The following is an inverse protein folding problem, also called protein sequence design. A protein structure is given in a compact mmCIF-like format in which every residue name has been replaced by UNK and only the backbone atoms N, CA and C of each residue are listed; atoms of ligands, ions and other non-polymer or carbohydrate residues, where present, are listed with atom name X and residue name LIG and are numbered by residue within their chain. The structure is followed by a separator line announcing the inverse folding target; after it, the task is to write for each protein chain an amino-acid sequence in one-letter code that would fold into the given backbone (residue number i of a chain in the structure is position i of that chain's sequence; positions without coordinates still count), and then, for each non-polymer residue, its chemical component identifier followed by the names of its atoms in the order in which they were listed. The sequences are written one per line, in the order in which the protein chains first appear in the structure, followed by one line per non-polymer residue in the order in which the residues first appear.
data_IF_267572362327
#
_entry.id   IF_267572362327
#
_cell.length_a   1.000
_cell.length_b   1.000
_cell.length_c   1.000
_cell.angle_alpha   90.00
_cell.angle_beta   90.00
_cell.angle_gamma   90.00
#
_symmetry.space_group_name_H-M   'P 1'
#
loop_
_entity.id
_entity.type
_entity.pdbx_description
1 polymer ?
#
# COMPACT_ATOMS: atom_id res chain seq x y z
N UNK A 1 -13.56 -64.75 -31.42
CA UNK A 1 -14.96 -64.11 -30.42
C UNK A 1 -14.12 -64.00 -28.75
N UNK A 2 -13.54 -64.93 -28.44
CA UNK A 2 -13.04 -65.17 -26.91
C UNK A 2 -11.75 -64.43 -26.70
N UNK A 3 -10.85 -63.99 -27.84
CA UNK A 3 -9.57 -63.36 -27.45
C UNK A 3 -9.71 -62.29 -27.98
N UNK A 4 -10.87 -61.63 -28.38
CA UNK A 4 -11.57 -59.84 -28.10
C UNK A 4 -11.84 -59.85 -26.87
N UNK A 5 -12.81 -60.65 -26.47
CA UNK A 5 -13.48 -59.90 -24.97
C UNK A 5 -12.29 -60.26 -23.58
N UNK A 6 -10.94 -60.93 -23.90
CA UNK A 6 -10.39 -60.91 -23.26
C UNK A 6 -9.17 -59.47 -23.22
N UNK A 7 -9.09 -58.80 -24.52
CA UNK A 7 -8.33 -57.72 -24.79
C UNK A 7 -9.46 -56.60 -24.28
N UNK A 8 -10.45 -56.73 -24.74
CA UNK A 8 -11.08 -55.46 -24.09
C UNK A 8 -11.27 -55.59 -22.21
N UNK A 9 -11.70 -56.45 -22.02
CA UNK A 9 -11.71 -57.08 -20.34
C UNK A 9 -10.13 -56.27 -19.54
N UNK A 10 -8.65 -56.34 -20.18
CA UNK A 10 -7.73 -56.19 -19.57
C UNK A 10 -7.58 -54.72 -20.33
N UNK A 11 -7.67 -53.71 -21.47
CA UNK A 11 -7.98 -52.42 -21.33
C UNK A 11 -8.55 -52.00 -20.29
N UNK A 12 -9.93 -52.48 -19.95
CA UNK A 12 -11.05 -51.79 -18.28
C UNK A 12 -10.24 -51.92 -17.25
N UNK A 13 -9.30 -52.91 -17.13
CA UNK A 13 -8.20 -52.81 -15.68
C UNK A 13 -7.69 -51.74 -15.80
N UNK A 14 -6.98 -51.65 -16.97
CA UNK A 14 -5.82 -50.24 -17.10
C UNK A 14 -6.56 -49.43 -16.91
N UNK A 15 -7.58 -49.18 -17.54
CA UNK A 15 -8.35 -47.41 -17.69
C UNK A 15 -9.38 -47.21 -16.15
N UNK A 16 -8.99 -48.23 -15.22
CA UNK A 16 -9.78 -48.21 -14.09
C UNK A 16 -8.28 -47.90 -12.93
N UNK A 17 -7.39 -48.27 -13.28
CA UNK A 17 -6.15 -47.76 -12.60
C UNK A 17 -5.44 -46.11 -12.75
N UNK A 18 -6.24 -45.77 -14.10
CA UNK A 18 -5.65 -44.10 -14.12
C UNK A 18 -6.73 -43.45 -13.59
N UNK A 19 -8.20 -43.65 -13.17
CA UNK A 19 -8.72 -42.57 -12.83
C UNK A 19 -8.42 -42.42 -11.03
N UNK A 20 -8.00 -42.96 -10.46
CA UNK A 20 -7.53 -42.88 -9.30
C UNK A 20 -6.71 -42.38 -9.10
N UNK A 21 -6.34 -41.20 -9.01
CA UNK A 21 -5.26 -39.93 -8.91
C UNK A 21 -5.53 -40.31 -7.26
N UNK A 22 -4.71 -40.58 -6.75
CA UNK A 22 -4.04 -40.89 -5.51
C UNK A 22 -4.27 -39.11 -4.54
N UNK A 23 -5.27 -39.39 -3.85
CA UNK A 23 -5.70 -38.13 -2.75
C UNK A 23 -4.40 -37.99 -2.46
N UNK A 24 -3.51 -36.82 -2.50
CA UNK A 24 -2.53 -36.41 -1.89
C UNK A 24 -2.99 -36.26 -0.43
N UNK A 25 -1.79 -36.84 0.18
CA UNK A 25 -1.88 -36.37 1.70
C UNK A 25 -2.57 -35.06 2.44
N UNK A 26 -3.97 -35.35 2.95
CA UNK A 26 -4.47 -34.15 3.74
C UNK A 26 -3.78 -33.19 4.39
N UNK A 27 -3.69 -31.68 4.18
CA UNK A 27 -2.72 -30.97 4.65
C UNK A 27 -2.92 -30.64 6.28
N UNK A 28 -1.84 -30.82 7.02
CA UNK A 28 -1.77 -30.88 8.07
C UNK A 28 -2.65 -30.02 9.22
N UNK A 29 -3.17 -30.19 10.35
CA UNK A 29 -3.94 -29.71 10.81
C UNK A 29 -3.44 -28.30 12.29
N UNK A 30 -4.12 -27.31 11.99
CA UNK A 30 -3.67 -26.60 12.55
C UNK A 30 -3.91 -26.80 14.09
N UNK A 31 -2.60 -26.18 15.09
CA UNK A 31 -3.27 -26.60 16.31
C UNK A 31 -3.48 -25.28 17.12
N UNK A 32 -3.94 -24.71 18.32
CA UNK A 32 -4.35 -24.10 19.61
C UNK A 32 -2.71 -23.72 20.18
N UNK A 33 -2.71 -23.09 20.93
CA UNK A 33 -1.65 -22.41 21.97
C UNK A 33 -1.37 -23.86 22.97
N UNK A 34 -2.65 -25.05 23.04
CA UNK A 34 -2.54 -25.99 23.92
C UNK A 34 -2.18 -27.21 23.34
N UNK A 35 -1.70 -27.18 22.01
CA UNK A 35 -1.72 -28.34 20.83
C UNK A 35 -2.84 -29.17 20.95
N UNK A 36 -4.42 -28.37 20.99
CA UNK A 36 -5.30 -29.05 20.85
C UNK A 36 -5.73 -28.71 18.99
N UNK A 37 -6.28 -29.53 18.07
CA UNK A 37 -6.55 -29.23 17.06
C UNK A 37 -7.41 -28.23 16.87
N UNK A 38 -7.29 -26.94 15.78
CA UNK A 38 -8.15 -25.92 15.97
C UNK A 38 -9.67 -26.61 15.36
N UNK A 39 -11.06 -26.32 15.66
CA UNK A 39 -12.08 -27.05 15.08
C UNK A 39 -12.76 -25.82 14.73
N UNK A 40 -13.42 -26.16 13.49
CA UNK A 40 -14.63 -25.29 13.00
C UNK A 40 -15.67 -25.29 14.03
N UNK A 41 -16.35 -23.93 13.93
CA UNK A 41 -17.86 -23.22 14.81
C UNK A 41 -17.31 -22.84 16.29
N UNK A 42 -15.94 -23.47 16.67
CA UNK A 42 -16.21 -23.12 17.69
C UNK A 42 -14.86 -21.30 18.00
N UNK A 43 -15.12 -20.82 18.64
CA UNK A 43 -14.55 -19.57 19.15
C UNK A 43 -13.01 -19.54 19.81
N UNK A 44 -12.44 -18.94 18.87
CA UNK A 44 -11.20 -19.04 19.38
C UNK A 44 -10.33 -17.34 19.26
N UNK A 45 -9.38 -17.37 19.96
CA UNK A 45 -9.07 -15.87 19.96
C UNK A 45 -7.63 -16.20 19.00
N UNK A 46 -7.38 -14.95 18.24
CA UNK A 46 -5.74 -14.91 17.58
C UNK A 46 -5.34 -14.01 18.20
N UNK A 47 -4.07 -14.44 18.74
CA UNK A 47 -2.99 -13.51 19.61
C UNK A 47 -1.67 -13.26 18.46
N UNK A 48 -1.04 -11.63 18.17
CA UNK A 48 0.12 -12.04 17.59
C UNK A 48 1.14 -12.29 18.57
N UNK A 49 2.34 -13.04 17.69
CA UNK A 49 3.44 -13.53 18.67
C UNK A 49 4.09 -11.97 18.91
N UNK A 50 4.51 -11.80 20.37
CA UNK A 50 5.24 -10.61 20.69
C UNK A 50 6.23 -10.71 19.90
N UNK A 51 6.86 -9.44 18.97
CA UNK A 51 8.58 -9.80 18.83
C UNK A 51 9.39 -8.79 20.03
N UNK A 52 8.68 -8.82 20.94
CA UNK A 52 9.86 -8.48 22.13
C UNK A 52 9.70 -10.14 22.92
N UNK A 53 10.85 -10.93 23.15
CA UNK A 53 10.90 -11.47 24.54
C UNK A 53 10.56 -11.11 25.42
N UNK A 54 10.01 -11.43 26.45
CA UNK A 54 9.66 -11.44 28.10
C UNK A 54 10.74 -12.00 28.54
N UNK A 55 12.00 -11.14 28.42
CA UNK A 55 13.06 -11.48 29.01
C UNK A 55 13.13 -10.54 31.04
N UNK A 56 12.18 -9.92 31.08
CA UNK A 56 11.87 -9.68 32.78
C UNK A 56 12.29 -8.03 32.72
N UNK A 57 12.64 -7.32 31.67
CA UNK A 57 13.93 -6.24 32.01
C UNK A 57 12.72 -5.42 31.57
N UNK A 58 11.28 -5.74 31.36
CA UNK A 58 10.04 -4.21 31.28
C UNK A 58 8.91 -5.28 31.64
N UNK A 59 7.54 -4.03 30.89
CA UNK A 59 6.37 -4.53 31.31
C UNK A 59 6.47 -5.69 30.42
N UNK A 60 5.91 -6.75 30.20
CA UNK A 60 5.25 -7.50 29.26
C UNK A 60 4.17 -6.88 28.68
N UNK A 61 3.66 -6.51 27.71
CA UNK A 61 2.75 -6.23 27.38
C UNK A 61 1.76 -7.41 26.72
N UNK A 62 1.19 -7.71 27.90
CA UNK A 62 0.58 -9.33 27.90
C UNK A 62 -0.61 -9.13 27.18
N UNK A 63 -0.69 -9.33 25.81
CA UNK A 63 -1.61 -9.37 24.42
C UNK A 63 -1.95 -8.20 23.94
N UNK A 64 -1.50 -9.05 22.65
CA UNK A 64 -2.57 -7.98 21.25
C UNK A 64 -3.69 -8.63 20.91
N UNK A 65 -4.40 -8.13 20.09
CA UNK A 65 -5.49 -8.73 20.15
C UNK A 65 -6.38 -8.06 19.18
N UNK A 66 -7.43 -8.37 18.20
CA UNK A 66 -7.65 -8.17 17.11
C UNK A 66 -8.83 -7.57 17.86
N UNK A 67 -9.54 -6.70 16.92
CA UNK A 67 -11.18 -5.56 17.88
C UNK A 67 -11.59 -5.25 16.09
N UNK A 68 -12.74 -5.29 16.43
CA UNK A 68 -13.50 -4.77 14.61
C UNK A 68 -13.76 -2.86 15.10
N UNK A 69 -13.55 -1.99 14.31
CA UNK A 69 -13.84 -0.85 14.96
C UNK A 69 -13.94 0.22 13.63
N UNK A 70 -14.99 0.93 13.75
CA UNK A 70 -14.96 2.05 12.59
C UNK A 70 -13.92 2.48 11.96
N UNK A 71 -14.06 3.03 10.81
CA UNK A 71 -12.69 3.59 9.74
C UNK A 71 -12.74 5.15 10.35
N UNK A 72 -13.38 5.59 10.18
CA UNK A 72 -13.77 7.06 11.17
C UNK A 72 -14.52 7.13 11.80
N UNK A 73 -14.93 8.48 12.28
CA UNK A 73 -16.32 8.81 12.51
C UNK A 73 -16.93 9.20 11.12
N UNK A 74 -16.90 9.53 10.19
CA UNK A 74 -17.63 9.80 9.01
C UNK A 74 -17.85 8.48 8.48
N UNK A 75 -16.92 7.47 8.41
CA UNK A 75 -17.05 6.05 8.46
C UNK A 75 -17.10 5.07 8.97
N UNK A 76 -18.52 5.12 9.58
CA UNK A 76 -18.81 3.54 10.58
C UNK A 76 -18.95 2.06 10.12
N UNK A 77 -19.08 1.59 8.84
CA UNK A 77 -19.18 0.63 8.14
C UNK A 77 -18.45 0.42 6.92
N UNK A 78 -17.91 -0.53 6.52
CA UNK A 78 -18.52 -1.49 7.29
C UNK A 78 -16.64 -1.57 8.41
N UNK A 79 -16.29 -2.08 9.26
CA UNK A 79 -15.44 -2.27 10.33
C UNK A 79 -14.30 -2.88 9.94
N UNK A 80 -12.98 -2.09 10.45
CA UNK A 80 -12.10 -2.55 10.31
C UNK A 80 -11.30 -3.87 11.36
N UNK A 81 -10.65 -4.69 10.69
CA UNK A 81 -9.94 -5.49 11.40
C UNK A 81 -9.02 -4.81 12.23
N UNK A 82 -8.50 -4.76 13.10
CA UNK A 82 -7.63 -3.83 13.98
C UNK A 82 -6.51 -4.94 14.72
N UNK A 83 -5.33 -4.91 15.08
CA UNK A 83 -4.84 -5.01 16.84
C UNK A 83 -4.53 -3.94 17.16
N UNK A 84 -4.89 -4.24 18.53
CA UNK A 84 -4.68 -3.68 19.59
C UNK A 84 -4.24 -4.05 20.78
N UNK A 85 -2.97 -3.27 21.35
CA UNK A 85 -1.90 -4.12 21.92
C UNK A 85 -2.51 -3.74 23.57
N UNK A 86 -2.31 -4.39 24.52
CA UNK A 86 -2.68 -4.59 25.92
C UNK A 86 -4.47 -5.24 26.11
N UNK A 87 -4.51 -5.23 24.63
CA UNK A 87 -5.57 -6.22 24.97
C UNK A 87 -6.26 -7.62 24.05
N UNK A 88 -6.80 -8.72 24.90
CA UNK A 88 -6.68 -10.08 24.16
C UNK A 88 -7.29 -10.13 23.00
N UNK A 89 -8.36 -9.18 22.49
CA UNK A 89 -8.58 -9.19 21.02
C UNK A 89 -10.14 -9.76 21.45
N UNK A 90 -10.86 -9.93 20.27
CA UNK A 90 -12.59 -10.29 20.09
C UNK A 90 -12.27 -11.90 19.51
N UNK A 91 -13.20 -12.81 19.97
CA UNK A 91 -13.01 -14.16 19.72
C UNK A 91 -13.45 -14.25 17.69
N UNK A 92 -12.65 -15.53 17.18
CA UNK A 92 -13.22 -15.59 15.52
C UNK A 92 -13.80 -16.96 15.88
N UNK A 93 -14.31 -17.37 14.65
CA UNK A 93 -14.78 -18.62 14.10
C UNK A 93 -14.33 -18.76 12.92
N UNK A 94 -13.84 -19.66 12.52
CA UNK A 94 -13.59 -20.52 11.27
C UNK A 94 -14.34 -21.44 10.47
N UNK A 95 -14.50 -21.02 9.45
CA UNK A 95 -15.59 -22.00 8.77
C UNK A 95 -14.81 -22.43 7.53
N UNK A 96 -13.92 -23.86 7.25
CA UNK A 96 -13.32 -24.11 6.25
C UNK A 96 -14.29 -24.02 4.96
N UNK A 97 -13.76 -24.10 3.73
CA UNK A 97 -14.30 -24.32 2.10
C UNK A 97 -15.06 -25.45 2.13
N UNK A 98 -14.92 -26.92 3.33
CA UNK A 98 -15.67 -28.14 3.37
C UNK A 98 -15.89 -28.06 4.93
N UNK A 99 -17.01 -27.64 5.36
CA UNK A 99 -17.41 -27.41 6.55
C UNK A 99 -17.87 -28.78 6.95
N UNK A 100 -17.63 -29.97 6.34
CA UNK A 100 -17.63 -31.40 6.79
C UNK A 100 -16.94 -31.75 7.33
N UNK A 101 -15.50 -30.83 7.52
CA UNK A 101 -14.21 -31.78 7.60
C UNK A 101 -14.07 -31.84 9.07
N UNK A 102 -14.66 -30.83 9.64
CA UNK A 102 -14.55 -30.50 11.28
C UNK A 102 -13.61 -29.84 12.05
N UNK A 103 -12.32 -29.83 11.53
CA UNK A 103 -10.93 -29.32 11.53
C UNK A 103 -10.27 -28.47 10.87
N UNK A 104 -9.63 -27.59 11.53
CA UNK A 104 -8.96 -26.58 10.46
C UNK A 104 -7.57 -26.68 10.19
N UNK A 105 -7.44 -27.00 8.65
CA UNK A 105 -6.14 -27.45 7.91
C UNK A 105 -5.13 -26.24 7.74
N UNK A 106 -3.68 -26.36 7.76
CA UNK A 106 -3.65 -25.41 7.06
C UNK A 106 -3.49 -25.01 5.46
N UNK A 107 -3.22 -23.72 5.04
CA UNK A 107 -3.22 -23.94 3.34
C UNK A 107 -4.48 -24.07 2.95
N UNK A 108 -5.55 -24.01 3.74
CA UNK A 108 -6.99 -24.73 3.11
C UNK A 108 -7.87 -23.44 3.12
N UNK A 109 -8.08 -22.75 2.59
CA UNK A 109 -9.34 -21.48 2.04
C UNK A 109 -10.84 -21.83 3.33
N UNK A 110 -10.17 -20.72 4.36
CA UNK A 110 -11.64 -20.62 5.19
C UNK A 110 -11.93 -19.24 5.30
N UNK A 111 -13.13 -18.54 5.90
CA UNK A 111 -13.81 -17.59 6.52
C UNK A 111 -13.39 -17.35 7.90
N UNK A 112 -13.13 -16.06 7.82
CA UNK A 112 -13.04 -15.81 9.30
C UNK A 112 -14.33 -14.89 9.32
N UNK A 113 -14.87 -15.58 11.19
CA UNK A 113 -16.11 -14.42 11.68
C UNK A 113 -15.84 -14.25 12.80
N UNK A 114 -16.13 -12.99 13.25
CA UNK A 114 -16.65 -12.79 14.87
C UNK A 114 -18.07 -12.84 15.16
N UNK A 115 -18.27 -13.44 16.45
CA UNK A 115 -19.67 -13.47 16.60
C UNK A 115 -20.18 -12.58 17.44
N UNK A 116 -20.05 -11.43 17.08
CA UNK A 116 -20.45 -9.85 17.86
C UNK A 116 -21.57 -8.81 17.46
N UNK A 117 -22.87 -8.64 17.55
CA UNK A 117 -23.05 -7.70 17.66
C UNK A 117 -22.89 -6.12 17.47
N UNK A 118 -23.14 -5.59 15.61
CA UNK A 118 -22.59 -4.53 15.81
C UNK A 118 -23.67 -3.28 14.95
N UNK A 119 -23.51 -2.35 15.25
CA UNK A 119 -23.98 -1.27 14.70
C UNK A 119 -24.36 -1.03 12.83
N UNK A 120 -23.29 -1.87 12.47
CA UNK A 120 -23.37 -2.20 10.85
C UNK A 120 -24.75 -3.76 10.27
N UNK A 121 -25.16 -3.18 9.68
CA UNK A 121 -26.00 -4.11 8.91
C UNK A 121 -25.30 -5.14 8.14
N UNK A 122 -24.36 -4.99 7.72
CA UNK A 122 -23.36 -5.98 7.33
C UNK A 122 -22.79 -6.93 8.01
N UNK A 123 -22.62 -8.17 7.69
CA UNK A 123 -22.27 -9.24 8.46
C UNK A 123 -20.73 -9.32 9.04
N UNK A 124 -20.19 -9.70 10.10
CA UNK A 124 -18.95 -9.55 10.41
C UNK A 124 -17.83 -10.39 10.32
N UNK A 125 -18.41 -11.24 8.78
CA UNK A 125 -16.89 -12.24 8.51
C UNK A 125 -16.19 -10.65 7.73
N UNK A 126 -15.07 -11.57 8.05
CA UNK A 126 -13.89 -11.28 7.09
C UNK A 126 -13.84 -10.93 5.98
N UNK A 127 -13.32 -9.79 5.13
CA UNK A 127 -13.19 -9.99 3.68
C UNK A 127 -12.16 -8.68 3.46
N UNK A 128 -11.74 -8.99 2.38
CA UNK A 128 -10.10 -8.32 1.79
C UNK A 128 -11.47 -6.98 0.96
N UNK A 129 -11.25 -5.55 1.42
CA UNK A 129 -11.85 -4.47 0.89
C UNK A 129 -11.03 -3.90 -0.42
N UNK A 130 -11.20 -3.01 -0.64
CA UNK A 130 -11.22 -2.12 -2.03
C UNK A 130 -9.67 -1.62 -1.22
N UNK A 131 -8.42 -1.56 -2.41
CA UNK A 131 -7.17 -0.46 -2.13
C UNK A 131 -7.39 0.55 -1.77
N UNK A 132 -7.07 0.80 -0.53
CA UNK A 132 -7.04 1.68 0.06
C UNK A 132 -5.48 3.02 -0.55
N UNK A 133 -5.89 3.79 -1.87
CA UNK A 133 -4.57 4.49 -2.30
C UNK A 133 -4.24 5.58 -1.43
N UNK A 134 -4.46 5.76 -0.33
CA UNK A 134 -3.96 6.73 0.52
C UNK A 134 -2.98 6.57 1.60
N UNK A 135 -3.75 5.00 2.21
CA UNK A 135 -2.49 4.26 3.04
C UNK A 135 -1.45 3.53 1.77
N UNK A 136 -1.44 3.25 0.68
CA UNK A 136 -1.00 2.31 -0.11
C UNK A 136 -1.20 0.64 0.23
N UNK A 137 -1.95 0.70 0.77
CA UNK A 137 -2.53 -0.61 1.72
C UNK A 137 -4.10 -1.24 1.06
N UNK A 138 -4.03 -2.68 1.16
CA UNK A 138 -5.24 -3.11 1.47
C UNK A 138 -5.76 -3.72 2.86
N UNK A 139 -6.74 -3.54 3.71
CA UNK A 139 -7.65 -3.99 4.49
C UNK A 139 -8.31 -4.68 4.91
N UNK A 140 -8.19 -5.58 5.84
CA UNK A 140 -9.14 -6.43 6.31
C UNK A 140 -10.77 -5.98 6.88
N UNK A 141 -11.60 -5.96 6.12
CA UNK A 141 -12.92 -5.22 6.98
C UNK A 141 -13.70 -6.29 6.98
N UNK A 142 -15.16 -6.06 7.66
CA UNK A 142 -16.60 -6.80 7.55
C UNK A 142 -16.99 -6.68 6.22
N UNK A 143 -17.84 -7.50 6.30
CA UNK A 143 -19.16 -7.83 5.69
C UNK A 143 -19.21 -8.28 4.32
N UNK A 144 -18.20 -9.72 4.31
CA UNK A 144 -18.49 -10.88 3.83
C UNK A 144 -19.37 -11.87 3.51
N UNK A 145 -19.14 -12.43 3.38
CA UNK A 145 -20.40 -13.85 3.16
C UNK A 145 -19.54 -14.98 3.77
N UNK A 146 -20.52 -15.74 4.60
CA UNK A 146 -20.15 -17.30 4.84
C UNK A 146 -19.92 -18.53 3.68
N UNK A 147 -19.17 -18.95 3.01
CA UNK A 147 -19.08 -20.18 2.12
C UNK A 147 -19.58 -19.26 0.61
N UNK A 148 -20.41 -20.22 -0.65
CA UNK A 148 -20.25 -20.17 -1.85
C UNK A 148 -18.85 -19.70 -2.37
N UNK A 149 -18.12 -20.39 -2.24
CA UNK A 149 -16.66 -20.54 -2.50
C UNK A 149 -16.78 -20.37 -4.02
N UNK A 150 -16.25 -19.56 -4.85
CA UNK A 150 -16.05 -18.92 -6.10
C UNK A 150 -15.86 -17.36 -6.16
N UNK A 151 -15.90 -16.83 -8.00
CA UNK A 151 -15.50 -15.20 -8.09
C UNK A 151 -15.83 -14.58 -7.00
N UNK A 152 -17.34 -14.74 -6.75
CA UNK A 152 -17.97 -13.45 -6.33
C UNK A 152 -18.24 -13.77 -4.89
N UNK A 153 -17.13 -14.38 -3.99
CA UNK A 153 -16.97 -14.15 -2.65
C UNK A 153 -15.53 -14.65 -2.63
N UNK A 154 -14.74 -14.20 -3.57
CA UNK A 154 -12.98 -14.69 -3.28
C UNK A 154 -12.20 -13.95 -2.64
N UNK A 155 -13.03 -12.41 -2.16
CA UNK A 155 -12.62 -11.32 -1.46
C UNK A 155 -12.63 -12.38 0.14
N UNK A 156 -13.85 -12.54 0.98
CA UNK A 156 -13.82 -13.21 1.77
C UNK A 156 -13.43 -14.64 2.31
N UNK A 157 -11.83 -15.00 1.42
CA UNK A 157 -11.21 -16.58 1.68
C UNK A 157 -9.76 -16.22 2.16
N UNK A 158 -9.79 -16.74 3.37
CA UNK A 158 -8.43 -16.58 3.46
C UNK A 158 -7.51 -18.45 3.75
N UNK A 159 -6.43 -18.12 4.68
CA UNK A 159 -5.89 -19.39 4.66
C UNK A 159 -4.99 -18.80 6.08
N UNK A 160 -4.82 -20.07 6.70
CA UNK A 160 -3.60 -20.25 7.92
C UNK A 160 -2.46 -20.72 7.19
N UNK A 161 -0.99 -20.30 7.14
CA UNK A 161 -0.48 -21.51 7.23
C UNK A 161 1.03 -21.16 8.24
N UNK A 162 1.94 -22.17 8.07
CA UNK A 162 2.64 -22.09 8.45
C UNK A 162 3.71 -21.24 8.86
N UNK A 163 4.43 -20.48 9.51
CA UNK A 163 5.27 -19.69 9.69
C UNK A 163 5.92 -19.76 10.96
N UNK A 164 7.51 -20.16 11.00
CA UNK A 164 8.18 -20.48 11.87
C UNK A 164 7.90 -21.70 13.19
N UNK A 165 7.43 -21.13 14.40
CA UNK A 165 7.23 -21.89 14.93
C UNK A 165 5.80 -21.51 15.65
N UNK A 166 5.08 -20.99 14.84
CA UNK A 166 4.15 -20.81 14.55
C UNK A 166 2.75 -20.49 13.25
N UNK A 167 1.75 -19.55 13.40
CA UNK A 167 1.11 -19.87 12.46
C UNK A 167 1.00 -17.88 11.54
N UNK A 168 0.26 -17.85 10.49
CA UNK A 168 0.42 -16.74 9.83
C UNK A 168 -0.98 -16.87 8.79
N UNK A 169 -1.54 -15.92 9.13
CA UNK A 169 -2.62 -15.69 8.12
C UNK A 169 -2.07 -14.91 6.69
N UNK A 170 -2.92 -15.59 5.90
CA UNK A 170 -2.76 -15.29 4.61
C UNK A 170 -4.13 -14.76 3.74
N UNK A 171 -3.95 -14.04 2.81
CA UNK A 171 -4.97 -14.06 2.01
C UNK A 171 -4.10 -14.36 0.31
N UNK A 172 -4.61 -15.40 -0.05
CA UNK A 172 -4.22 -15.93 -1.59
C UNK A 172 -5.59 -17.18 -1.62
N UNK A 173 -6.79 -16.91 -2.29
CA UNK A 173 -7.77 -17.79 -2.34
C UNK A 173 -7.64 -18.37 -3.54
N UNK A 174 -7.86 -19.61 -3.66
CA UNK A 174 -8.28 -20.65 -4.19
C UNK A 174 -9.43 -21.62 -5.11
N UNK A 175 -10.13 -20.72 -4.55
CA UNK A 175 -11.77 -21.06 -4.83
C UNK A 175 -12.03 -20.61 -5.90
N UNK A 176 -11.49 -20.60 -6.79
CA UNK A 176 -11.89 -19.85 -7.83
C UNK A 176 -10.71 -20.25 -9.14
N UNK A 177 -10.26 -20.65 -9.85
CA UNK A 177 -9.27 -21.80 -10.62
C UNK A 177 -9.03 -20.60 -11.69
N UNK A 178 -9.38 -20.04 -12.16
CA UNK A 178 -9.84 -18.89 -13.45
C UNK A 178 -9.28 -17.36 -13.09
N UNK A 179 -9.39 -16.88 -11.10
CA UNK A 179 -9.16 -15.58 -11.10
C UNK A 179 -8.08 -15.54 -10.90
N UNK A 180 -7.49 -14.29 -10.48
CA UNK A 180 -5.69 -13.82 -10.14
C UNK A 180 -5.76 -12.96 -9.11
N UNK A 181 -6.28 -13.69 -7.74
CA UNK A 181 -6.53 -13.15 -6.69
C UNK A 181 -5.29 -12.16 -5.95
N UNK A 182 -5.16 -11.24 -5.12
CA UNK A 182 -4.35 -10.88 -4.59
C UNK A 182 -3.34 -12.58 -3.48
N UNK A 183 -2.14 -12.41 -3.51
CA UNK A 183 -1.66 -13.20 -2.58
C UNK A 183 -0.30 -12.77 -2.01
N UNK A 184 -1.16 -12.04 -0.55
CA UNK A 184 -0.33 -11.54 0.11
C UNK A 184 -0.07 -12.31 1.96
N UNK A 185 0.48 -12.13 2.29
CA UNK A 185 0.75 -12.73 3.94
C UNK A 185 -0.12 -11.16 4.73
N UNK A 186 -1.51 -11.66 5.99
CA UNK A 186 -2.31 -10.50 6.96
C UNK A 186 -1.56 -10.03 7.48
N UNK A 187 -1.28 -8.67 7.96
CA UNK A 187 -0.21 -8.28 8.80
C UNK A 187 -0.90 -7.27 9.45
N UNK A 188 -0.30 -6.77 10.21
CA UNK A 188 -0.60 -5.19 11.28
C UNK A 188 -0.06 -4.07 10.38
N UNK A 189 -1.38 -3.01 9.84
CA UNK A 189 -0.62 -1.81 9.04
C UNK A 189 -0.37 -0.99 10.01
N UNK A 190 0.73 -0.45 9.93
CA UNK A 190 1.77 0.62 10.06
C UNK A 190 0.30 2.39 10.26
N UNK A 191 0.60 2.80 11.14
CA UNK A 191 -0.75 4.05 10.90
C UNK A 191 -0.58 4.59 9.78
N UNK A 192 -1.78 5.52 9.63
CA UNK A 192 -1.66 6.38 8.46
C UNK A 192 -0.39 7.40 8.39
N UNK A 193 0.24 7.01 7.11
CA UNK A 193 1.59 7.74 7.04
C UNK A 193 1.57 9.44 7.84
N UNK A 194 2.55 9.90 8.51
CA UNK A 194 2.44 10.91 9.04
C UNK A 194 2.35 12.51 8.40
N UNK A 195 1.05 13.44 9.04
CA UNK A 195 1.20 15.07 7.90
C UNK A 195 2.44 15.38 8.08
N UNK A 196 2.39 16.01 7.20
CA UNK A 196 3.59 16.95 6.68
C UNK A 196 2.87 18.30 7.14
N UNK A 197 3.88 18.73 7.85
CA UNK A 197 3.35 20.25 8.66
C UNK A 197 4.20 20.82 8.18
N UNK A 198 3.82 22.60 7.85
CA UNK A 198 4.24 24.35 7.46
C UNK A 198 5.29 24.46 8.78
N UNK A 199 5.74 25.52 8.56
CA UNK A 199 6.52 26.18 9.07
C UNK A 199 5.58 26.66 10.13
N UNK A 200 4.86 27.01 10.35
CA UNK A 200 4.02 26.59 11.91
C UNK A 200 2.88 25.90 12.71
N UNK A 201 3.72 24.45 12.17
CA UNK A 201 3.04 23.52 13.14
C UNK A 201 1.82 23.02 12.34
N UNK A 202 1.43 23.42 11.34
CA UNK A 202 -0.26 23.17 10.90
C UNK A 202 -0.07 22.37 9.83
N UNK A 203 -0.78 21.34 9.71
CA UNK A 203 -1.22 20.49 8.74
C UNK A 203 -0.93 20.77 7.23
N UNK A 204 -0.30 20.74 6.47
CA UNK A 204 -0.19 21.03 4.59
C UNK A 204 -1.06 21.03 3.92
N UNK A 205 -2.38 21.16 3.49
CA UNK A 205 -3.64 20.93 3.04
C UNK A 205 -2.98 20.99 1.33
N UNK A 206 -4.04 19.97 0.55
CA UNK A 206 -4.00 20.18 -0.82
C UNK A 206 -5.22 21.30 -1.38
N UNK A 207 -4.60 21.74 -2.55
CA UNK A 207 -4.78 22.36 -3.43
C UNK A 207 -4.44 24.38 -2.54
N UNK A 208 -3.97 24.41 -1.34
CA UNK A 208 -3.62 25.50 -1.09
C UNK A 208 -2.03 26.12 -1.29
N UNK A 209 -1.85 27.17 -1.31
CA UNK A 209 -0.47 27.78 -1.86
C UNK A 209 0.18 27.60 -0.93
N UNK A 210 1.83 27.16 -0.86
CA UNK A 210 2.84 27.00 -0.02
C UNK A 210 3.94 27.52 -0.76
N UNK A 211 4.56 28.87 -0.21
CA UNK A 211 6.03 28.81 -0.25
C UNK A 211 7.09 27.49 0.08
N UNK A 212 8.11 27.13 -1.22
CA UNK A 212 9.04 26.42 -0.85
C UNK A 212 10.19 27.26 -0.41
N UNK A 213 10.72 26.81 1.20
CA UNK A 213 11.66 27.52 2.31
C UNK A 213 12.79 26.88 1.93
N UNK A 214 14.31 27.53 2.19
CA UNK A 214 15.09 26.25 2.30
C UNK A 214 15.25 25.82 3.89
N UNK A 215 15.25 24.88 4.18
CA UNK A 215 15.91 24.73 5.62
C UNK A 215 17.01 25.06 5.94
N UNK A 216 18.22 25.91 5.49
CA UNK A 216 18.94 26.23 5.72
C UNK A 216 19.22 27.73 6.05
N UNK A 217 19.39 28.27 7.45
CA UNK A 217 19.28 30.16 7.89
C UNK A 217 19.97 30.73 6.63
N UNK A 218 20.53 30.33 6.39
CA UNK A 218 21.39 31.43 5.21
C UNK A 218 20.93 31.47 3.93
N UNK A 219 20.32 30.82 3.42
CA UNK A 219 19.73 30.41 2.35
C UNK A 219 18.50 31.43 1.89
N UNK A 220 18.71 32.07 1.18
CA UNK A 220 17.32 33.01 0.91
C UNK A 220 17.20 32.42 -0.70
N UNK A 221 16.42 32.21 -1.01
CA UNK A 221 15.33 31.43 -2.30
C UNK A 221 14.50 30.90 -2.17
N UNK A 222 13.81 30.21 -3.55
CA UNK A 222 12.46 29.44 -3.39
C UNK A 222 13.01 28.93 -5.03
N UNK A 223 11.40 28.65 -5.11
CA UNK A 223 11.63 27.76 -6.81
C UNK A 223 10.60 28.77 -7.12
N UNK A 224 11.07 28.50 -8.97
CA UNK A 224 10.81 29.01 -9.82
C UNK A 224 10.75 27.91 -11.03
N UNK A 225 10.15 28.59 -12.44
CA UNK A 225 10.79 27.60 -13.57
C UNK A 225 11.16 28.86 -14.85
N UNK A 226 12.13 28.82 -15.73
CA UNK A 226 12.57 29.45 -16.52
C UNK A 226 12.73 28.57 -17.84
N UNK A 227 13.27 29.40 -18.67
CA UNK A 227 14.23 28.78 -20.46
C UNK A 227 14.82 28.43 -19.69
N UNK A 228 15.70 27.07 -20.28
CA UNK A 228 17.11 27.43 -20.36
C UNK A 228 18.01 26.45 -21.49
N UNK A 229 19.43 27.76 -22.09
CA UNK A 229 19.65 27.59 -22.93
C UNK A 229 18.74 27.72 -24.22
N UNK A 230 19.40 27.03 -25.91
CA UNK A 230 18.09 27.62 -26.87
C UNK A 230 16.18 27.30 -26.51
N UNK A 231 16.56 25.99 -26.14
CA UNK A 231 14.64 25.66 -25.96
C UNK A 231 14.16 26.35 -25.02
N UNK A 232 13.42 26.77 -25.69
CA UNK A 232 12.15 27.63 -25.06
C UNK A 232 11.34 27.29 -23.95
N UNK A 233 10.87 25.53 -24.82
CA UNK A 233 10.17 24.79 -23.74
C UNK A 233 10.40 23.72 -23.72
N UNK A 234 10.16 22.26 -22.83
CA UNK A 234 9.78 22.80 -21.54
C UNK A 234 10.43 23.77 -20.53
N UNK A 235 9.72 24.66 -20.06
CA UNK A 235 10.54 25.30 -18.65
C UNK A 235 11.36 24.42 -17.59
N UNK A 236 12.12 24.65 -17.16
CA UNK A 236 12.85 24.16 -16.19
C UNK A 236 12.53 24.39 -14.90
N UNK A 237 12.70 23.42 -14.09
CA UNK A 237 12.12 23.95 -12.59
C UNK A 237 13.79 24.21 -12.30
N UNK A 238 13.66 26.09 -11.44
CA UNK A 238 15.02 26.34 -10.59
C UNK A 238 14.98 26.48 -9.75
N UNK A 239 16.24 26.37 -9.07
CA UNK A 239 15.71 27.47 -7.62
C UNK A 239 16.29 28.83 -8.11
N UNK A 240 15.39 29.86 -7.65
CA UNK A 240 16.04 31.17 -7.73
C UNK A 240 16.76 31.58 -6.23
N UNK A 241 17.93 32.20 -6.04
CA UNK A 241 18.01 32.78 -4.85
C UNK A 241 17.49 34.49 -5.02
N UNK A 242 17.79 34.96 -3.67
CA UNK A 242 16.84 36.32 -2.82
C UNK A 242 15.49 36.53 -3.14
N UNK A 243 14.93 35.54 -3.92
CA UNK A 243 13.41 35.49 -4.20
C UNK A 243 12.62 34.43 -3.51
N UNK A 244 11.21 34.88 -2.84
CA UNK A 244 10.60 33.71 -2.39
C UNK A 244 10.10 32.75 -3.29
N UNK A 245 10.66 33.09 -4.60
CA UNK A 245 9.51 31.91 -5.82
C UNK A 245 8.50 32.42 -5.74
N UNK A 246 7.78 31.43 -6.55
CA UNK A 246 6.39 31.22 -7.21
C UNK A 246 6.09 29.99 -6.25
N UNK A 247 4.44 30.24 -5.77
CA UNK A 247 3.80 29.28 -4.53
C UNK A 247 3.42 27.91 -5.40
N UNK A 248 3.70 26.85 -4.60
CA UNK A 248 3.55 25.25 -4.84
C UNK A 248 2.21 25.21 -4.52
N UNK A 249 1.31 24.18 -5.11
CA UNK A 249 -0.02 23.56 -4.46
C UNK A 249 0.40 22.13 -4.59
N UNK A 250 -0.15 21.42 -4.04
CA UNK A 250 0.39 19.71 -3.59
C UNK A 250 -1.31 19.40 -4.00
N UNK A 251 -1.14 18.38 -5.17
CA UNK A 251 -2.36 16.84 -5.38
C UNK A 251 -2.21 15.92 -5.04
N UNK A 252 -2.92 15.48 -3.75
CA UNK A 252 -2.56 14.16 -3.44
C UNK A 252 -2.56 13.05 -4.34
N UNK A 253 -2.47 11.64 -4.72
CA UNK A 253 -3.16 10.64 -5.55
C UNK A 253 -4.50 10.70 -5.05
N UNK A 254 -5.19 10.52 -4.07
CA UNK A 254 -6.29 10.45 -3.58
C UNK A 254 -6.66 11.84 -3.65
N UNK A 255 -7.59 12.43 -4.51
CA UNK A 255 -8.10 14.36 -4.94
C UNK A 255 -9.37 14.41 -3.48
N UNK A 256 -9.66 13.29 -2.90
CA UNK A 256 -10.79 13.13 -2.17
C UNK A 256 -10.41 13.32 -0.36
N UNK A 257 -8.90 13.59 -0.78
CA UNK A 257 -8.25 14.05 0.54
C UNK A 257 -7.37 14.84 0.89
N UNK A 258 -7.95 15.62 1.29
CA UNK A 258 -7.56 17.23 1.29
C UNK A 258 -6.46 17.29 2.29
N UNK A 259 -5.40 16.09 2.84
CA UNK A 259 -4.02 16.35 3.36
C UNK A 259 -3.38 15.73 3.02
N UNK A 260 -2.13 16.50 3.01
CA UNK A 260 -0.54 16.04 2.57
C UNK A 260 -0.10 15.05 3.41
N UNK A 261 0.53 14.18 3.22
CA UNK A 261 1.02 13.01 4.23
C UNK A 261 2.49 12.85 3.62
N UNK A 262 3.60 12.42 4.30
CA UNK A 262 4.67 11.91 4.23
C UNK A 262 4.84 10.31 3.56
N UNK A 263 5.89 10.28 2.22
CA UNK A 263 5.47 9.24 1.16
C UNK A 263 4.47 8.49 0.65
N UNK A 264 3.58 9.16 0.64
CA UNK A 264 2.48 9.52 -0.87
C UNK A 264 2.36 10.17 -1.50
N UNK A 265 2.34 9.51 -2.99
CA UNK A 265 1.99 10.45 -3.75
C UNK A 265 1.51 11.09 -4.22
N UNK A 266 2.08 12.20 -4.71
CA UNK A 266 1.37 13.38 -5.06
C UNK A 266 1.74 14.43 -6.51
N UNK A 267 0.91 15.08 -7.13
CA UNK A 267 1.41 15.87 -7.92
C UNK A 267 1.98 16.96 -7.60
N UNK A 268 2.96 17.70 -7.80
CA UNK A 268 3.10 19.15 -7.50
C UNK A 268 3.18 19.81 -8.76
N UNK A 269 2.72 21.41 -8.59
CA UNK A 269 2.46 22.28 -9.63
C UNK A 269 2.67 23.87 -9.16
N UNK A 270 3.33 24.78 -9.68
CA UNK A 270 3.27 25.87 -9.38
C UNK A 270 1.79 26.45 -9.39
N UNK A 271 1.31 27.58 -8.45
CA UNK A 271 0.20 28.12 -8.14
C UNK A 271 -0.24 28.89 -9.26
N UNK A 272 0.70 29.62 -9.51
CA UNK A 272 0.43 31.02 -11.13
C UNK A 272 1.88 30.83 -11.62
N UNK A 273 2.44 31.64 -12.75
CA UNK A 273 3.53 32.21 -13.18
C UNK A 273 3.10 32.10 -14.81
N UNK A 274 4.19 33.26 -14.74
CA UNK A 274 3.88 34.01 -16.56
C UNK A 274 4.74 33.31 -17.06
N UNK A 275 4.25 32.35 -18.23
CA UNK A 275 5.37 31.90 -19.18
C UNK A 275 4.46 32.07 -20.51
N UNK A 276 5.57 32.42 -21.80
CA UNK A 276 4.83 31.99 -23.11
C UNK A 276 4.74 30.92 -23.33
N UNK A 277 5.19 29.99 -22.71
CA UNK A 277 4.85 28.67 -23.27
C UNK A 277 3.36 28.06 -23.13
N UNK A 278 2.46 27.34 -23.30
CA UNK A 278 1.53 26.86 -23.71
C UNK A 278 1.36 25.82 -22.12
N UNK A 279 2.17 25.73 -22.09
CA UNK A 279 2.00 24.22 -21.06
C UNK A 279 1.86 24.18 -19.72
N UNK A 280 1.28 23.49 -18.63
CA UNK A 280 0.89 22.83 -17.64
C UNK A 280 2.19 23.71 -16.61
N UNK A 281 1.74 24.26 -15.47
CA UNK A 281 2.68 24.52 -14.34
C UNK A 281 2.88 23.41 -13.39
N UNK A 282 2.60 22.12 -13.89
CA UNK A 282 2.85 20.75 -13.37
C UNK A 282 4.11 19.68 -13.16
N UNK A 283 4.78 19.62 -12.39
CA UNK A 283 6.09 19.06 -12.37
C UNK A 283 6.42 17.80 -13.15
N UNK A 284 7.30 17.59 -13.63
CA UNK A 284 7.29 16.32 -14.38
C UNK A 284 8.89 16.41 -14.31
N UNK A 285 9.27 14.76 -14.15
CA UNK A 285 10.76 14.41 -14.54
C UNK A 285 11.18 14.18 -15.66
N UNK A 286 11.99 15.29 -16.45
CA UNK A 286 12.07 14.86 -17.85
C UNK A 286 13.35 13.63 -18.21
N UNK A 287 13.41 13.85 -19.72
CA UNK A 287 14.35 12.85 -20.13
C UNK A 287 15.75 13.06 -19.46
N UNK A 288 16.29 12.07 -19.43
CA UNK A 288 17.83 11.80 -19.12
C UNK A 288 18.55 13.02 -20.37
N UNK A 289 19.32 13.48 -19.58
CA UNK A 289 20.49 14.72 -20.42
C UNK A 289 21.50 13.73 -20.81
N UNK A 290 21.77 13.63 -21.71
CA UNK A 290 23.13 13.36 -22.58
C UNK A 290 24.39 13.61 -22.04
N UNK A 291 24.32 15.61 -21.65
CA UNK A 291 25.45 15.65 -21.48
C UNK A 291 26.06 15.84 -20.41
N UNK A 292 24.97 15.69 -19.49
CA UNK A 292 24.98 16.04 -18.08
C UNK A 292 25.01 14.29 -17.14
N UNK A 293 24.38 13.54 -17.96
CA UNK A 293 24.17 12.62 -17.11
C UNK A 293 22.85 12.22 -16.36
N UNK A 294 22.34 13.67 -16.14
CA UNK A 294 20.88 13.84 -15.24
C UNK A 294 19.95 13.72 -15.77
N UNK A 295 19.06 13.47 -14.74
CA UNK A 295 17.79 14.16 -14.94
C UNK A 295 16.92 15.16 -14.43
N UNK A 296 16.27 15.97 -15.21
CA UNK A 296 16.11 17.33 -14.60
C UNK A 296 14.75 17.26 -14.18
N UNK A 297 14.08 18.29 -13.75
CA UNK A 297 12.38 18.43 -13.29
C UNK A 297 12.35 19.59 -14.21
N UNK A 298 11.65 19.08 -14.60
CA UNK A 298 10.47 20.42 -15.93
C UNK A 298 9.35 20.89 -15.46
N UNK A 299 8.45 21.51 -16.29
CA UNK A 299 6.55 21.70 -15.96
C UNK A 299 6.15 20.91 -17.17
N UNK A 300 5.34 21.00 -17.70
CA UNK A 300 4.39 20.28 -18.31
C UNK A 300 3.86 18.93 -18.30
N UNK A 301 3.90 18.88 -17.09
CA UNK A 301 3.39 17.82 -16.46
C UNK A 301 1.76 17.49 -16.41
N UNK A 302 1.01 16.52 -16.41
CA UNK A 302 -0.49 16.36 -16.06
C UNK A 302 -0.80 15.83 -14.90
N UNK A 303 -1.89 16.76 -14.24
CA UNK A 303 -2.38 15.61 -12.72
C UNK A 303 -3.37 15.13 -12.76
N UNK A 304 -2.85 13.94 -12.17
CA UNK A 304 -3.94 13.02 -11.58
C UNK A 304 -3.52 11.59 -12.46
N UNK A 305 -4.69 10.97 -13.36
CA UNK A 305 -4.53 10.01 -14.36
C UNK A 305 -2.92 8.56 -13.76
N UNK A 306 -3.29 7.92 -12.56
CA UNK A 306 -2.40 7.42 -11.64
C UNK A 306 -2.30 6.21 -12.51
N UNK A 307 -0.72 6.35 -13.32
CA UNK A 307 0.02 4.72 -13.93
C UNK A 307 0.83 4.91 -14.79
N UNK A 308 1.23 4.40 -15.75
CA UNK A 308 2.20 4.38 -16.50
C UNK A 308 2.73 5.43 -17.45
N UNK A 309 1.39 6.19 -17.66
CA UNK A 309 1.51 7.41 -18.65
C UNK A 309 1.88 8.65 -17.96
N UNK A 310 1.23 8.37 -16.65
CA UNK A 310 2.02 9.67 -15.80
C UNK A 310 3.19 9.54 -14.72
N UNK A 311 3.46 8.22 -14.66
CA UNK A 311 4.83 8.03 -13.59
C UNK A 311 5.87 9.55 -13.80
N UNK A 312 5.83 10.01 -14.42
CA UNK A 312 7.12 10.88 -14.27
C UNK A 312 6.71 12.28 -14.00
N UNK A 313 5.21 12.71 -13.39
CA UNK A 313 4.18 13.74 -12.86
C UNK A 313 4.46 13.70 -11.30
N UNK A 314 4.48 12.15 -10.49
CA UNK A 314 4.20 11.58 -9.06
C UNK A 314 5.63 11.63 -8.78
N UNK A 315 5.19 12.38 -7.21
CA UNK A 315 6.40 12.84 -6.71
C UNK A 315 6.51 12.20 -4.60
N UNK A 316 6.92 12.16 -3.99
CA UNK A 316 6.82 12.17 -2.56
C UNK A 316 7.50 13.18 -1.57
N UNK A 317 6.92 13.34 -0.05
CA UNK A 317 7.43 14.54 0.02
C UNK A 317 7.97 13.14 1.42
N UNK A 318 9.25 13.64 2.13
CA UNK A 318 9.68 12.73 2.99
C UNK A 318 9.73 13.60 4.43
N UNK A 319 10.29 13.20 5.54
CA UNK A 319 11.27 13.31 6.36
C UNK A 319 12.45 13.82 6.41
N UNK A 320 13.03 14.28 6.48
CA UNK A 320 14.49 14.73 6.64
C UNK A 320 15.26 15.65 7.71
N UNK A 321 15.98 14.92 8.69
CA UNK A 321 16.08 15.61 9.80
C UNK A 321 14.92 16.16 10.77
N UNK A 322 14.97 17.80 10.51
CA UNK A 322 14.35 18.48 11.51
C UNK A 322 12.99 18.76 10.03
N UNK A 323 13.60 19.07 9.38
CA UNK A 323 12.54 19.13 7.77
C UNK A 323 11.84 18.17 6.92
N UNK A 324 11.91 18.50 5.59
CA UNK A 324 11.45 17.32 4.35
C UNK A 324 12.62 17.65 3.47
N UNK A 325 12.45 16.64 2.67
CA UNK A 325 13.03 16.37 1.11
C UNK A 325 11.96 15.71 -0.16
N UNK A 326 11.75 16.23 -1.01
CA UNK A 326 11.16 15.50 -2.10
C UNK A 326 11.70 14.71 -2.89
N UNK A 327 10.95 13.78 -3.15
CA UNK A 327 11.61 12.53 -3.64
C UNK A 327 10.72 12.46 -4.83
N UNK A 328 11.70 11.78 -5.98
CA UNK A 328 11.13 10.82 -7.19
C UNK A 328 11.09 9.14 -6.96
N UNK A 329 9.99 8.66 -6.31
CA UNK A 329 9.93 7.14 -5.83
C UNK A 329 8.17 7.15 -6.24
N UNK A 330 7.68 7.14 -7.44
CA UNK A 330 6.60 6.50 -7.28
C UNK A 330 6.01 5.56 -7.23
N UNK A 331 4.98 5.08 -6.76
CA UNK A 331 4.17 4.03 -6.56
C UNK A 331 2.75 3.69 -7.38
N UNK A 332 2.59 4.79 -8.43
CA UNK A 332 1.08 4.82 -9.05
C UNK A 332 1.61 3.67 -10.35
N UNK A 333 2.91 2.54 -10.49
CA UNK A 333 2.63 2.01 -11.85
C UNK A 333 3.80 0.48 -11.17
N UNK A 334 3.26 -0.23 -10.86
CA UNK A 334 3.88 -1.18 -10.03
C UNK A 334 4.54 -2.23 -11.03
N UNK A 335 4.33 -2.04 -12.60
CA UNK A 335 5.60 -3.25 -13.14
C UNK A 335 6.63 -1.91 -13.94
N UNK A 336 6.69 -0.48 -13.63
CA UNK A 336 7.68 0.42 -13.87
C UNK A 336 8.80 0.48 -13.73
N UNK A 337 10.00 0.13 -13.84
CA UNK A 337 11.28 0.09 -13.99
C UNK A 337 11.90 1.41 -14.03
N UNK A 338 11.67 2.63 -13.04
CA UNK A 338 13.14 3.77 -12.36
C UNK A 338 13.78 3.76 -10.95
N UNK A 339 14.85 4.04 -11.13
CA UNK A 339 15.52 4.33 -9.76
C UNK A 339 14.79 5.37 -8.86
N UNK A 340 14.36 4.80 -8.05
CA UNK A 340 14.13 6.08 -6.73
C UNK A 340 15.39 7.02 -6.29
N UNK A 341 14.87 8.01 -6.49
CA UNK A 341 16.18 9.14 -5.92
C UNK A 341 15.66 10.34 -5.29
N UNK A 342 16.22 10.75 -4.70
CA UNK A 342 15.72 12.51 -3.95
C UNK A 342 16.01 13.28 -4.95
N UNK A 343 15.52 14.55 -4.57
CA UNK A 343 15.37 16.10 -5.74
C UNK A 343 16.36 16.90 -4.33
N UNK A 344 17.62 17.01 -5.37
CA UNK A 344 18.53 18.40 -5.03
C UNK A 344 18.38 19.32 -6.04
N UNK A 345 19.35 19.93 -5.94
CA UNK A 345 20.05 21.13 -7.00
C UNK A 345 21.36 20.62 -7.33
N UNK A 346 21.52 21.24 -9.23
CA UNK A 346 22.51 20.72 -9.73
C UNK A 346 22.64 22.47 -10.45
N UNK A 347 24.07 22.62 -9.93
CA UNK A 347 24.15 24.03 -11.09
C UNK A 347 24.70 23.16 -12.44
N UNK A 348 24.25 24.26 -13.28
CA UNK A 348 24.28 23.87 -14.67
C UNK A 348 25.97 24.80 -14.91
N UNK A 349 26.15 24.58 -16.30
CA UNK A 349 27.26 25.21 -17.01
C UNK A 349 27.10 26.76 -17.48
N UNK A 350 25.39 26.80 -16.67
CA UNK A 350 25.39 28.23 -17.20
C UNK A 350 25.38 29.65 -15.49
N UNK A 351 25.14 27.93 -14.79
CA UNK A 351 25.30 28.72 -13.35
C UNK A 351 23.61 28.71 -12.68
N UNK A 352 23.31 28.34 -13.58
CA UNK A 352 21.27 28.00 -13.13
C UNK A 352 21.49 26.84 -12.43
N UNK A 353 20.70 27.42 -11.06
CA UNK A 353 20.65 25.92 -10.21
C UNK A 353 19.08 25.34 -10.35
N UNK A 354 19.33 23.90 -11.17
CA UNK A 354 18.45 23.28 -11.87
C UNK A 354 17.65 21.99 -10.97
N UNK A 355 16.85 21.85 -10.40
CA UNK A 355 15.85 20.88 -9.82
C UNK A 355 16.33 19.31 -10.61
N UNK A 356 16.72 18.29 -9.92
CA UNK A 356 17.36 17.26 -10.49
C UNK A 356 17.50 16.36 -9.77
N UNK A 357 17.09 14.73 -10.11
CA UNK A 357 17.36 13.41 -9.51
C UNK A 357 18.62 13.82 -9.05
N UNK A 358 19.09 13.60 -7.40
CA UNK A 358 20.28 13.89 -6.76
C UNK A 358 20.06 12.39 -5.85
N UNK A 359 21.64 11.89 -5.45
CA UNK A 359 21.78 11.58 -4.26
C UNK A 359 22.07 12.34 -3.10
N UNK A 360 21.82 13.44 -3.22
CA UNK A 360 22.02 14.39 -2.29
C UNK A 360 20.76 15.39 -2.03
N UNK A 361 19.61 15.47 -1.18
CA UNK A 361 18.47 15.95 -1.20
C UNK A 361 18.80 17.06 -0.81
N UNK A 362 17.79 17.90 -1.98
CA UNK A 362 17.74 19.67 -1.05
C UNK A 362 16.43 19.67 0.01
N UNK A 363 16.98 19.56 1.53
CA UNK A 363 16.36 19.75 2.57
C UNK A 363 15.11 21.44 2.37
N UNK A 364 14.17 21.08 2.90
CA UNK A 364 13.01 22.04 2.55
C UNK A 364 12.13 21.96 3.64
N UNK A 365 11.24 23.14 4.28
CA UNK A 365 10.25 23.43 5.00
C UNK A 365 9.21 24.04 3.56
N UNK A 366 7.76 24.07 4.00
CA UNK A 366 6.95 24.68 3.22
C UNK A 366 6.38 25.76 4.23
N UNK A 367 5.99 26.81 4.19
CA UNK A 367 5.59 28.22 4.00
C UNK A 367 3.90 28.44 3.41
N UNK A 368 2.87 28.71 4.53
CA UNK A 368 1.71 28.89 3.46
C UNK A 368 1.95 30.69 3.02
N UNK A 369 1.03 30.75 1.72
CA UNK A 369 1.18 32.07 1.20
C UNK A 369 0.37 32.90 2.08
#
# INVERSE_FOLDING_TARGET
MKSIILLLIILFVFCTQFLLGEAGPSPEQVVDTEGKKVRTGIEYYIRPVPTTPCDGRGPCVVGSGFVLVARSANETCPLNVVVVEGFRGQAVIFTPVNPKKGVIRVSTDLNIKTNLTTICTESTVWKLDDFDSSSGQWFVTTGGVIGNPGKDTISNWFKIEKYDDDYKLVFCPTVCDFCKPLCKNVGSAGGAPEQVVDTSGKVVRAGVNYHFVPASPNVIGGLAFTSIGIFTCPLAVIFANDSKGLPLVFTPVNSKKGVVRVNTDLNINFAYGDSMCPQSTVWNVGSRDNSTGQRFLTIDGVIGNPGRKTVANWFKIRKYENGYKLVYCPSVCKDCYYKCSDIGIYVDQFGNKRLALSNVPYKVWFQPV
#
